data_IF_150909035651
#
_entry.id   IF_150909035651
#
_cell.length_a   1.000
_cell.length_b   1.000
_cell.length_c   1.000
_cell.angle_alpha   90.00
_cell.angle_beta   90.00
_cell.angle_gamma   90.00
#
_symmetry.space_group_name_H-M   'P 1'
#
loop_
_entity.id
_entity.type
_entity.pdbx_description
1 polymer ?
#
# COMPACT_ATOMS: atom_id res chain seq x y z
N UNK A 1 33.33 -21.08 12.95
CA UNK A 1 32.99 -20.31 13.08
C UNK A 1 31.37 -20.60 12.56
N UNK A 2 30.56 -19.61 13.58
CA UNK A 2 28.74 -19.68 12.88
C UNK A 2 28.34 -18.51 12.48
N UNK A 3 28.04 -17.71 11.55
CA UNK A 3 27.51 -16.37 11.39
C UNK A 3 26.70 -16.34 11.12
N UNK A 4 25.54 -16.05 10.40
CA UNK A 4 24.59 -15.45 11.53
C UNK A 4 23.44 -15.68 11.24
N UNK A 5 22.43 -15.23 12.66
CA UNK A 5 21.45 -14.94 13.01
C UNK A 5 20.77 -14.50 12.16
N UNK A 6 20.23 -14.71 10.90
CA UNK A 6 19.75 -13.96 9.54
C UNK A 6 18.26 -14.19 10.54
N UNK A 7 17.68 -12.51 10.76
CA UNK A 7 16.25 -13.16 11.45
C UNK A 7 15.45 -12.95 9.78
N UNK A 8 14.76 -14.69 9.56
CA UNK A 8 13.95 -14.94 8.51
C UNK A 8 12.50 -14.03 8.87
N UNK A 9 12.30 -13.33 7.79
CA UNK A 9 10.96 -12.05 7.39
C UNK A 9 10.12 -12.71 7.10
N UNK A 10 9.02 -12.58 7.08
CA UNK A 10 7.43 -13.94 6.91
C UNK A 10 6.48 -12.95 7.45
N UNK A 11 5.17 -13.51 6.56
CA UNK A 11 3.82 -13.02 6.90
C UNK A 11 3.45 -14.40 7.25
N UNK A 12 2.15 -14.05 8.01
CA UNK A 12 1.49 -15.12 8.91
C UNK A 12 0.40 -14.58 8.76
N UNK A 13 -0.67 -15.52 8.29
CA UNK A 13 -2.24 -15.63 8.43
C UNK A 13 -2.75 -16.87 9.92
N UNK A 14 -3.55 -16.12 10.56
CA UNK A 14 -4.43 -16.37 11.74
C UNK A 14 -5.99 -16.56 11.36
N UNK A 15 -6.77 -17.03 11.69
CA UNK A 15 -8.15 -17.97 11.71
C UNK A 15 -8.64 -16.96 13.14
N UNK A 16 -9.82 -16.63 13.46
CA UNK A 16 -11.00 -16.23 14.35
C UNK A 16 -10.21 -16.30 15.24
N UNK A 17 -9.89 -17.83 15.97
CA UNK A 17 -9.54 -18.33 17.09
C UNK A 17 -8.45 -17.80 17.37
N UNK A 18 -7.19 -17.48 16.43
CA UNK A 18 -5.93 -17.19 16.60
C UNK A 18 -4.94 -18.26 16.32
N UNK A 19 -5.30 -19.40 15.73
CA UNK A 19 -4.40 -20.41 15.16
C UNK A 19 -4.02 -20.01 13.77
N UNK A 20 -3.04 -20.43 13.85
CA UNK A 20 -1.73 -20.37 12.31
C UNK A 20 -2.46 -20.88 11.09
N UNK A 21 -2.76 -20.27 10.59
CA UNK A 21 -3.19 -21.25 9.05
C UNK A 21 -1.88 -21.47 7.56
N UNK A 22 -1.68 -19.95 8.12
CA UNK A 22 -0.39 -20.30 6.63
C UNK A 22 0.93 -19.37 7.05
N UNK A 23 1.88 -19.63 6.39
CA UNK A 23 3.15 -19.05 6.66
C UNK A 23 3.49 -18.50 5.34
N UNK A 24 4.30 -17.15 4.94
CA UNK A 24 4.60 -16.84 3.75
C UNK A 24 6.31 -16.28 3.93
N UNK A 25 7.22 -16.72 3.13
CA UNK A 25 8.10 -16.54 3.91
C UNK A 25 9.51 -16.59 2.53
N UNK A 26 9.53 -17.43 1.60
CA UNK A 26 10.38 -17.63 0.71
C UNK A 26 9.80 -18.00 -0.73
N UNK A 27 9.65 -17.70 -1.86
CA UNK A 27 9.83 -17.44 -3.64
C UNK A 27 10.00 -19.33 -3.36
N UNK A 28 9.60 -19.41 -4.34
CA UNK A 28 9.27 -21.13 -5.00
C UNK A 28 11.10 -21.13 -5.33
N UNK A 29 11.48 -20.41 -5.93
CA UNK A 29 12.92 -20.02 -6.55
C UNK A 29 14.26 -20.36 -5.24
N UNK A 30 13.38 -20.15 -3.79
CA UNK A 30 14.42 -20.39 -2.84
C UNK A 30 15.18 -18.75 -2.17
N UNK A 31 14.83 -17.97 -2.66
CA UNK A 31 15.25 -16.66 -2.30
C UNK A 31 14.00 -16.28 -1.48
N UNK A 32 14.34 -15.26 -0.34
CA UNK A 32 13.80 -14.74 0.42
C UNK A 32 12.46 -13.92 0.09
N UNK A 33 11.13 -13.62 0.50
CA UNK A 33 10.05 -12.79 -0.04
C UNK A 33 10.58 -11.84 0.12
N UNK A 34 10.47 -11.24 1.74
CA UNK A 34 10.46 -10.28 2.31
C UNK A 34 11.98 -9.99 2.78
N UNK A 35 12.36 -8.77 3.14
CA UNK A 35 13.53 -8.29 4.07
C UNK A 35 13.14 -7.48 5.12
N UNK A 36 12.34 -6.83 4.65
CA UNK A 36 11.78 -5.54 5.98
C UNK A 36 10.51 -5.45 5.73
N UNK A 37 9.94 -6.05 6.10
CA UNK A 37 8.17 -6.11 5.65
C UNK A 37 7.45 -5.40 7.19
N UNK A 38 7.12 -3.99 6.88
CA UNK A 38 6.37 -2.89 7.20
C UNK A 38 4.74 -2.66 7.16
N UNK A 39 3.88 -2.61 6.48
CA UNK A 39 2.33 -2.88 6.06
C UNK A 39 2.11 -3.77 5.53
N UNK A 40 0.91 -4.03 5.88
CA UNK A 40 -0.01 -5.69 5.17
C UNK A 40 -0.97 -5.07 5.26
N UNK A 41 -1.76 -5.53 4.07
CA UNK A 41 -3.01 -5.68 3.80
C UNK A 41 -3.68 -6.51 3.07
N UNK A 42 -5.01 -6.70 2.83
CA UNK A 42 -5.51 -8.17 1.88
C UNK A 42 -5.81 -7.48 1.24
N UNK A 43 -6.22 -7.38 -0.51
CA UNK A 43 -7.30 -7.15 -1.60
C UNK A 43 -8.35 -7.59 -1.95
N UNK A 44 -8.86 -7.02 -2.66
CA UNK A 44 -10.47 -8.48 -2.65
C UNK A 44 -10.44 -9.52 -3.50
N UNK A 45 -9.31 -9.48 -4.27
CA UNK A 45 -8.94 -10.94 -4.86
C UNK A 45 -8.47 -11.69 -3.40
N UNK A 46 -8.12 -11.81 -2.32
CA UNK A 46 -7.82 -12.60 -1.46
C UNK A 46 -5.89 -12.56 -1.42
N UNK A 47 -5.17 -11.46 -2.44
CA UNK A 47 -3.96 -11.47 -2.06
C UNK A 47 -3.25 -10.63 -1.09
N UNK A 48 -2.41 -10.72 -0.81
CA UNK A 48 -1.66 -10.65 0.44
C UNK A 48 -0.89 -9.38 -0.22
N UNK A 49 -0.65 -8.03 -0.23
CA UNK A 49 -0.29 -7.05 -0.30
C UNK A 49 0.52 -6.13 1.37
N UNK A 50 2.10 -6.01 0.49
CA UNK A 50 2.95 -6.18 1.92
C UNK A 50 4.00 -4.73 1.15
N UNK A 51 4.16 -3.82 2.13
CA UNK A 51 5.21 -2.96 1.77
C UNK A 51 6.78 -4.19 2.58
N UNK A 52 7.41 -4.26 1.28
CA UNK A 52 8.45 -4.60 1.75
C UNK A 52 9.62 -3.27 1.55
N UNK A 53 11.01 -2.93 2.69
CA UNK A 53 11.72 -2.38 2.63
C UNK A 53 13.07 -3.29 2.38
N UNK A 54 13.93 -2.51 1.73
CA UNK A 54 15.09 -3.14 1.55
C UNK A 54 16.71 -2.39 2.18
N UNK A 55 16.63 -1.23 1.66
CA UNK A 55 17.56 0.14 1.93
C UNK A 55 16.98 1.39 2.14
N UNK A 56 18.06 2.47 2.87
CA UNK A 56 17.77 3.97 3.31
C UNK A 56 16.78 4.05 2.62
N UNK A 57 16.39 4.08 1.08
CA UNK A 57 15.73 4.54 -0.11
C UNK A 57 15.13 3.98 -1.01
N UNK A 58 14.65 2.69 -0.45
CA UNK A 58 14.53 1.55 -1.65
C UNK A 58 13.39 0.63 -0.98
N UNK A 59 12.27 0.13 -1.37
CA UNK A 59 11.17 -1.01 -1.31
C UNK A 59 10.87 -1.46 -2.48
N UNK A 60 9.57 -1.99 -1.85
CA UNK A 60 8.74 -2.50 -3.22
C UNK A 60 7.57 -2.98 -2.62
N UNK A 61 6.43 -2.67 -3.55
CA UNK A 61 5.24 -3.28 -2.83
C UNK A 61 5.26 -4.94 -3.45
N UNK A 62 5.49 -5.65 -2.30
CA UNK A 62 5.68 -7.14 -2.76
C UNK A 62 3.88 -7.59 -2.77
N UNK A 63 3.55 -8.46 -3.79
CA UNK A 63 2.02 -9.17 -3.72
C UNK A 63 2.02 -10.82 -4.07
N UNK A 64 1.67 -11.42 -3.26
CA UNK A 64 1.38 -13.01 -3.50
C UNK A 64 0.14 -13.06 -3.17
N UNK A 65 -0.37 -14.45 -4.23
CA UNK A 65 -1.73 -14.82 -3.86
C UNK A 65 -2.02 -15.35 -2.66
N UNK A 66 -3.83 -14.74 -2.71
CA UNK A 66 -4.26 -15.96 -1.57
C UNK A 66 -3.24 -17.43 -1.27
N UNK A 67 -2.99 -18.02 -1.55
CA UNK A 67 -1.98 -19.15 -1.44
C UNK A 67 -0.50 -19.03 -1.09
N UNK A 68 0.09 -17.79 -1.29
CA UNK A 68 1.37 -17.35 -0.48
C UNK A 68 2.73 -17.53 -1.77
N UNK A 69 2.00 -17.79 -3.34
CA UNK A 69 2.56 -17.35 -4.21
C UNK A 69 3.03 -16.15 -4.82
N UNK A 70 4.37 -15.99 -5.00
CA UNK A 70 4.73 -14.86 -5.58
C UNK A 70 3.64 -13.98 -6.62
N UNK A 71 3.20 -13.13 -6.92
CA UNK A 71 2.90 -12.52 -8.16
C UNK A 71 3.79 -11.65 -8.86
N UNK A 72 3.81 -9.91 -8.11
CA UNK A 72 4.82 -9.58 -8.60
C UNK A 72 5.50 -8.53 -7.55
N UNK A 73 6.43 -7.46 -7.63
CA UNK A 73 7.11 -6.73 -6.65
C UNK A 73 6.87 -5.42 -7.67
N UNK A 74 6.22 -4.46 -7.01
CA UNK A 74 5.87 -2.88 -7.66
C UNK A 74 6.87 -2.09 -6.92
N UNK A 75 8.48 -1.32 -7.74
CA UNK A 75 9.56 -0.78 -6.99
C UNK A 75 9.16 0.66 -7.40
N UNK A 76 7.83 0.90 -7.74
CA UNK A 76 7.43 2.55 -8.07
C UNK A 76 8.39 3.05 -9.75
N UNK A 77 7.76 4.28 -10.23
CA UNK A 77 8.10 4.42 -11.41
C UNK A 77 9.86 5.12 -11.30
N UNK A 78 10.00 5.41 -10.16
CA UNK A 78 11.46 5.51 -9.86
C UNK A 78 12.34 4.77 -9.05
N UNK A 79 12.19 5.61 -7.28
CA UNK A 79 12.52 4.96 -6.30
C UNK A 79 11.35 4.95 -5.19
N UNK A 80 10.50 3.86 -5.39
CA UNK A 80 9.92 3.35 -4.20
C UNK A 80 10.15 3.35 -2.66
N UNK A 81 10.01 4.27 -1.30
CA UNK A 81 9.93 4.21 -0.37
C UNK A 81 8.72 3.84 0.20
N UNK A 82 8.52 2.61 0.18
CA UNK A 82 6.81 2.12 0.54
C UNK A 82 6.30 2.07 1.93
N UNK A 83 5.21 2.82 2.25
CA UNK A 83 5.14 3.35 3.83
C UNK A 83 3.94 2.79 4.20
N UNK A 84 3.01 3.36 4.19
CA UNK A 84 1.16 2.66 4.49
C UNK A 84 0.88 2.28 3.18
N UNK A 85 -0.09 1.24 2.97
CA UNK A 85 -0.86 0.81 1.92
C UNK A 85 -2.34 0.80 2.20
N UNK A 86 -2.89 0.68 1.48
CA UNK A 86 -3.91 -0.23 1.43
C UNK A 86 -4.80 -0.31 -0.05
N UNK A 87 -5.71 -0.85 -0.36
CA UNK A 87 -6.66 -1.11 -1.35
C UNK A 87 -7.94 -0.50 -1.48
N UNK A 88 -8.55 -0.40 -2.34
CA UNK A 88 -9.76 0.12 -2.97
C UNK A 88 -11.12 -1.34 -3.72
N UNK A 89 -12.29 -1.13 -4.21
CA UNK A 89 -13.01 -1.95 -3.97
C UNK A 89 -12.90 -2.88 -5.60
N UNK A 90 -12.00 -1.95 -6.26
CA UNK A 90 -11.51 -2.51 -7.57
C UNK A 90 -10.11 -3.71 -7.38
N UNK A 91 -9.33 -3.72 -6.16
CA UNK A 91 -8.27 -4.10 -6.29
C UNK A 91 -7.04 -3.31 -6.27
N UNK A 92 -7.18 -2.09 -6.90
CA UNK A 92 -6.22 -1.59 -6.97
C UNK A 92 -5.44 -1.02 -5.69
N UNK A 93 -4.18 -0.88 -5.94
CA UNK A 93 -3.54 -0.83 -4.71
C UNK A 93 -2.89 0.29 -4.62
N UNK A 94 -2.91 1.32 -3.10
CA UNK A 94 -2.70 2.82 -3.05
C UNK A 94 -1.31 2.20 -2.08
N UNK A 95 -0.76 3.18 -2.77
CA UNK A 95 1.24 3.35 -1.88
C UNK A 95 1.38 4.71 -1.32
N UNK A 96 1.69 4.73 -0.22
CA UNK A 96 2.22 6.14 0.33
C UNK A 96 3.83 6.00 0.00
N UNK A 97 4.32 7.04 -0.20
CA UNK A 97 5.94 7.04 -0.14
C UNK A 97 5.91 8.15 0.53
N UNK A 98 7.68 9.15 0.18
CA UNK A 98 7.74 10.14 1.17
C UNK A 98 6.85 11.04 0.29
N UNK A 99 7.18 11.50 -1.23
CA UNK A 99 6.26 12.48 -1.38
C UNK A 99 5.02 12.46 -2.34
N UNK A 100 4.43 10.91 -2.56
CA UNK A 100 3.35 10.63 -3.09
C UNK A 100 2.63 9.57 -2.51
N UNK A 101 1.20 9.68 -3.20
CA UNK A 101 0.43 8.36 -3.24
C UNK A 101 0.26 7.90 -4.10
N UNK A 102 1.02 6.76 -4.81
CA UNK A 102 0.82 6.10 -6.48
C UNK A 102 -0.51 4.73 -6.11
N UNK A 103 -0.90 4.73 -7.35
CA UNK A 103 -1.91 4.11 -7.46
C UNK A 103 -1.71 3.28 -8.33
N UNK A 104 -1.84 1.37 -8.24
CA UNK A 104 -1.29 0.71 -8.74
C UNK A 104 -2.32 -0.41 -8.79
N UNK A 105 -2.80 -0.59 -10.27
CA UNK A 105 -3.75 -1.84 -10.34
C UNK A 105 -3.58 -2.96 -9.84
N UNK A 106 -4.42 -4.03 -10.24
CA UNK A 106 -4.25 -5.19 -9.12
C UNK A 106 -3.12 -6.29 -9.44
N UNK A 107 -2.35 -6.02 -10.87
CA UNK A 107 -1.55 -6.48 -11.80
C UNK A 107 -0.22 -5.62 -11.61
N UNK A 108 -0.09 -5.28 -11.16
CA UNK A 108 0.96 -4.19 -10.14
C UNK A 108 1.54 -3.19 -11.22
N UNK A 109 0.80 -2.84 -12.56
CA UNK A 109 0.61 -1.52 -13.36
C UNK A 109 0.09 -0.25 -12.75
N UNK A 110 1.12 0.84 -12.98
CA UNK A 110 1.06 2.01 -12.47
C UNK A 110 0.07 2.69 -12.94
N UNK A 111 -1.08 3.43 -12.50
CA UNK A 111 -2.32 3.97 -13.36
C UNK A 111 -2.05 5.00 -12.57
N UNK A 112 -1.86 6.01 -12.05
CA UNK A 112 -1.59 7.30 -11.28
C UNK A 112 -0.66 7.72 -10.19
N UNK A 113 -0.74 9.00 -10.03
CA UNK A 113 -0.50 9.65 -8.73
C UNK A 113 -2.13 9.98 -8.28
N UNK A 114 -1.94 10.02 -6.89
CA UNK A 114 -3.42 10.37 -5.89
C UNK A 114 -2.78 11.50 -5.24
N UNK A 115 -1.69 11.77 -5.31
CA UNK A 115 -1.16 13.24 -4.19
C UNK A 115 0.40 13.48 -5.01
N UNK A 116 0.73 14.46 -5.34
CA UNK A 116 2.27 14.75 -6.02
C UNK A 116 2.78 15.87 -4.57
N UNK A 117 3.69 16.27 -4.45
CA UNK A 117 5.24 16.47 -3.70
C UNK A 117 4.41 18.07 -3.42
N UNK A 118 4.13 18.94 -4.61
CA UNK A 118 4.07 20.54 -4.30
C UNK A 118 2.40 20.48 -3.60
N UNK A 119 1.86 20.54 -3.53
CA UNK A 119 0.99 20.64 -2.40
C UNK A 119 0.83 20.42 -1.33
N UNK A 120 1.77 19.98 -0.59
CA UNK A 120 1.10 19.81 0.95
C UNK A 120 2.51 19.41 1.69
N UNK A 121 2.52 20.29 2.85
CA UNK A 121 3.61 20.07 4.12
C UNK A 121 3.02 19.24 5.11
N UNK A 122 4.35 17.71 4.67
CA UNK A 122 4.59 16.60 4.94
C UNK A 122 4.64 15.85 4.13
N UNK A 123 4.67 14.33 4.63
CA UNK A 123 5.18 13.32 4.23
C UNK A 123 4.12 12.18 4.65
N UNK A 124 3.25 11.53 3.62
CA UNK A 124 2.53 10.59 3.97
C UNK A 124 2.92 9.39 4.88
N UNK A 125 2.39 8.61 5.61
CA UNK A 125 3.49 7.65 6.83
C UNK A 125 2.05 6.64 6.77
N UNK A 126 0.48 6.77 6.35
CA UNK A 126 -0.38 5.32 6.63
C UNK A 126 -1.47 6.14 5.48
N UNK A 127 -2.20 4.65 5.00
CA UNK A 127 -3.17 5.17 4.31
C UNK A 127 -4.69 4.24 5.27
N UNK A 128 -5.95 5.01 4.99
CA UNK A 128 -6.37 3.67 5.01
C UNK A 128 -8.39 3.98 4.30
N UNK A 129 -8.98 3.17 3.54
CA UNK A 129 -10.03 3.57 2.59
C UNK A 129 -11.03 2.71 3.37
N UNK A 130 -12.02 3.45 3.76
CA UNK A 130 -13.55 2.78 4.00
C UNK A 130 -14.40 2.58 2.74
N UNK A 131 -14.57 1.51 2.91
CA UNK A 131 -15.54 1.35 1.75
C UNK A 131 -16.75 1.46 1.84
N UNK A 132 -17.54 2.20 3.00
CA UNK A 132 -18.98 2.63 3.08
C UNK A 132 -19.15 4.34 2.92
N UNK A 133 -18.15 4.92 3.37
CA UNK A 133 -18.06 6.42 2.83
C UNK A 133 -17.45 6.70 1.44
N UNK A 134 -16.59 6.11 0.80
CA UNK A 134 -15.55 6.01 -0.04
C UNK A 134 -14.32 7.06 0.40
N UNK A 135 -13.91 6.96 1.63
CA UNK A 135 -13.32 7.84 2.47
C UNK A 135 -12.10 7.54 2.53
N UNK A 136 -10.92 8.06 1.70
CA UNK A 136 -9.62 7.65 1.83
C UNK A 136 -8.94 8.65 3.32
N UNK A 137 -8.11 7.99 3.84
CA UNK A 137 -7.40 8.54 5.03
C UNK A 137 -5.77 8.28 4.66
N UNK A 138 -5.59 9.52 5.06
CA UNK A 138 -4.15 9.90 4.59
C UNK A 138 -3.67 10.47 5.98
N UNK A 139 -2.46 9.85 6.68
CA UNK A 139 -1.96 10.13 8.02
C UNK A 139 -0.55 10.55 6.81
N UNK A 140 -0.42 11.96 8.15
CA UNK A 140 0.64 13.01 7.05
C UNK A 140 1.85 13.00 8.33
N UNK A 141 2.90 12.62 8.54
CA UNK A 141 3.98 13.01 9.57
C UNK A 141 5.32 13.97 9.12
N UNK A 142 5.13 15.19 10.05
CA UNK A 142 5.91 16.50 9.90
C UNK A 142 7.05 16.26 10.97
N UNK A 143 7.56 17.55 10.93
CA UNK A 143 8.78 17.75 11.94
C UNK A 143 8.20 17.85 12.95
N UNK A 144 7.31 18.84 13.06
CA UNK A 144 6.43 19.36 13.93
C UNK A 144 5.00 19.31 14.61
N UNK A 145 3.85 18.40 13.64
CA UNK A 145 2.93 18.08 13.63
C UNK A 145 2.90 17.20 12.63
N UNK A 146 1.47 16.12 13.40
CA UNK A 146 1.00 14.66 12.47
C UNK A 146 -0.40 15.23 12.26
N UNK A 147 -0.76 15.24 10.95
CA UNK A 147 -2.35 14.92 10.64
C UNK A 147 -3.21 14.17 9.78
N UNK A 148 -4.30 14.24 10.05
CA UNK A 148 -5.26 13.44 8.98
C UNK A 148 -5.69 13.79 8.04
N UNK A 149 -5.63 13.40 6.92
CA UNK A 149 -6.04 14.08 5.71
C UNK A 149 -7.51 13.10 5.28
N UNK A 150 -8.37 13.67 4.34
CA UNK A 150 -10.06 12.85 3.99
C UNK A 150 -9.93 13.32 2.54
N UNK A 151 -9.73 12.37 2.15
CA UNK A 151 -10.13 12.70 0.41
C UNK A 151 -11.55 11.36 0.09
N UNK A 152 -12.00 12.16 -0.91
CA UNK A 152 -12.97 11.61 -1.69
C UNK A 152 -12.61 10.74 -2.68
N UNK A 153 -12.41 9.48 -2.70
CA UNK A 153 -11.23 8.87 -3.61
C UNK A 153 -12.28 7.98 -4.93
N UNK A 154 -13.47 7.74 -4.67
CA UNK A 154 -14.42 6.85 -5.49
C UNK A 154 -15.33 7.94 -5.86
N UNK A 155 -15.71 8.64 -6.87
CA UNK A 155 -16.82 9.11 -6.66
C UNK A 155 -18.04 7.90 -7.03
N UNK A 156 -19.18 7.42 -6.47
CA UNK A 156 -20.35 6.84 -6.27
C UNK A 156 -20.41 6.58 -8.04
N UNK A 157 -20.73 7.66 -8.85
CA UNK A 157 -20.53 7.55 -10.61
C UNK A 157 -19.88 6.10 -10.83
N UNK A 158 -18.31 6.62 -10.91
CA UNK A 158 -16.85 5.94 -10.80
C UNK A 158 -16.86 4.26 -11.08
N UNK A 159 -17.57 4.31 -9.19
CA UNK A 159 -17.74 3.04 -8.99
C UNK A 159 -18.59 2.14 -9.76
N UNK A 160 -19.35 2.98 -9.99
CA UNK A 160 -20.77 1.98 -10.71
C UNK A 160 -20.59 2.10 -12.28
N UNK A 161 -19.77 2.64 -13.04
CA UNK A 161 -19.56 2.65 -14.36
C UNK A 161 -18.01 2.12 -14.58
N UNK A 162 -17.09 1.75 -13.48
CA UNK A 162 -15.69 1.47 -14.28
C UNK A 162 -14.79 2.32 -15.03
N UNK A 163 -15.34 3.89 -14.86
CA UNK A 163 -14.52 4.74 -15.69
C UNK A 163 -13.67 5.71 -14.69
N UNK A 164 -12.43 5.24 -14.68
CA UNK A 164 -11.53 6.17 -14.13
C UNK A 164 -11.57 7.59 -14.92
N UNK A 165 -11.95 8.58 -14.49
CA UNK A 165 -11.49 10.10 -14.97
C UNK A 165 -10.31 10.41 -14.74
N UNK A 166 -9.13 10.79 -15.39
CA UNK A 166 -8.49 11.78 -14.55
C UNK A 166 -8.69 13.08 -13.78
N UNK A 167 -8.46 13.04 -12.57
CA UNK A 167 -8.55 13.79 -11.89
C UNK A 167 -8.37 15.59 -12.17
N UNK A 168 -8.95 16.23 -12.69
CA UNK A 168 -8.89 18.08 -12.63
C UNK A 168 -8.83 18.03 -11.36
N UNK A 169 -7.36 18.79 -10.85
CA UNK A 169 -7.17 19.03 -9.57
C UNK A 169 -7.58 20.43 -8.96
N UNK A 170 -9.24 20.00 -8.70
CA UNK A 170 -10.19 20.55 -7.89
C UNK A 170 -9.66 20.41 -6.77
N UNK A 171 -9.10 21.07 -5.75
CA UNK A 171 -8.87 21.25 -4.24
C UNK A 171 -9.84 21.31 -3.24
N UNK A 172 -10.71 19.74 -2.96
CA UNK A 172 -11.80 19.64 -2.27
C UNK A 172 -11.59 19.84 -0.74
N UNK A 173 -10.53 20.80 -0.23
CA UNK A 173 -10.87 21.08 1.05
C UNK A 173 -12.07 21.72 2.00
N UNK A 174 -12.03 20.36 2.35
CA UNK A 174 -13.22 20.09 3.90
C UNK A 174 -12.60 20.01 4.73
N UNK A 175 -12.41 20.89 5.49
CA UNK A 175 -11.68 20.55 7.10
C UNK A 175 -12.88 20.39 7.51
N UNK A 176 -13.43 19.40 8.11
CA UNK A 176 -15.32 19.31 9.02
C UNK A 176 -14.35 20.23 10.35
N UNK A 177 -15.06 20.93 10.38
CA UNK A 177 -15.26 22.03 11.89
C UNK A 177 -15.50 20.96 12.83
#
# INVERSE_FOLDING_TARGET
>A
MHSPNTKESKVERFDKDGLLTQTIEKQITGHTMYKKPCFITENNNEDVVVSDYFDSDRGAVVVTDRSGNYRFSYEGLHKLYPKGICTDPLSNILVCSNAEVQIIDRDGQFLSHLIQHSEWVGFPQSLSYDINTHLLYVGYGAMLYNRIRIFSYISRYDALTGRSKEIENDTVQTCLK
#
